data_IF_955303389088
#
_entry.id   IF_955303389088
#
_cell.length_a   1.000
_cell.length_b   1.000
_cell.length_c   1.000
_cell.angle_alpha   90.00
_cell.angle_beta   90.00
_cell.angle_gamma   90.00
#
_symmetry.space_group_name_H-M   'P 1'
#
loop_
_entity.id
_entity.type
_entity.pdbx_description
1 polymer ?
#
# COMPACT_ATOMS: atom_id res chain seq x y z
N UNK A 1 46.96 -47.56 21.04
CA UNK A 1 47.07 -46.43 19.92
C UNK A 1 45.78 -45.82 20.55
N UNK A 2 45.50 -44.91 21.06
CA UNK A 2 44.96 -43.03 21.64
C UNK A 2 43.75 -43.31 21.22
N UNK A 3 42.59 -43.81 20.97
CA UNK A 3 41.50 -43.40 20.63
C UNK A 3 41.50 -41.45 20.82
N UNK A 4 41.64 -40.92 20.30
CA UNK A 4 41.50 -39.11 20.91
C UNK A 4 39.72 -38.85 20.87
N UNK A 5 40.00 -38.79 22.03
CA UNK A 5 38.50 -38.58 22.90
C UNK A 5 38.30 -36.85 22.24
N UNK A 6 37.84 -37.02 21.24
CA UNK A 6 37.51 -35.64 20.59
C UNK A 6 35.97 -35.18 20.99
N UNK A 7 35.79 -35.04 22.74
CA UNK A 7 34.58 -34.47 22.71
C UNK A 7 34.76 -32.56 23.17
N UNK A 8 33.98 -32.29 21.68
CA UNK A 8 34.31 -31.03 21.56
C UNK A 8 33.11 -30.55 22.60
N UNK A 9 33.24 -29.22 23.16
CA UNK A 9 32.13 -28.66 23.87
C UNK A 9 30.63 -28.59 23.48
N UNK A 10 29.80 -29.07 24.68
CA UNK A 10 28.78 -29.21 24.08
C UNK A 10 27.91 -27.96 23.70
N UNK A 11 27.12 -28.32 22.70
CA UNK A 11 26.70 -26.83 21.54
C UNK A 11 25.08 -27.16 21.74
N UNK A 12 24.31 -26.70 22.79
CA UNK A 12 22.89 -26.60 22.30
C UNK A 12 22.24 -26.03 21.67
N UNK A 13 23.02 -24.66 21.42
CA UNK A 13 22.76 -23.56 20.39
C UNK A 13 23.03 -24.27 18.89
N UNK A 14 22.90 -25.88 19.23
CA UNK A 14 23.68 -26.66 17.55
C UNK A 14 22.16 -27.84 17.45
N UNK A 15 21.78 -28.00 18.61
CA UNK A 15 21.00 -29.39 18.55
C UNK A 15 19.78 -29.18 17.98
N UNK A 16 19.38 -28.04 17.82
CA UNK A 16 17.80 -28.08 17.18
C UNK A 16 18.11 -27.29 15.66
N UNK A 17 17.27 -27.89 14.67
CA UNK A 17 16.40 -26.73 13.72
C UNK A 17 17.53 -26.85 13.07
N UNK A 18 18.17 -27.94 12.28
CA UNK A 18 19.65 -27.54 10.88
C UNK A 18 18.63 -26.98 9.74
N UNK A 19 19.67 -26.35 9.23
CA UNK A 19 19.20 -25.43 7.87
C UNK A 19 19.21 -26.78 6.94
N UNK A 20 18.18 -27.01 6.40
CA UNK A 20 17.43 -27.80 5.00
C UNK A 20 18.30 -27.01 3.98
N UNK A 21 18.37 -27.90 2.36
CA UNK A 21 18.30 -27.00 1.35
C UNK A 21 16.96 -26.60 1.44
N UNK A 22 16.34 -25.80 0.58
CA UNK A 22 15.42 -25.81 -0.81
C UNK A 22 15.26 -26.25 -1.86
N UNK A 23 14.62 -27.19 -2.18
CA UNK A 23 14.29 -28.06 -3.41
C UNK A 23 13.43 -27.36 -4.17
N UNK A 24 14.14 -27.23 -5.65
CA UNK A 24 13.12 -26.81 -6.89
C UNK A 24 13.10 -27.89 -7.69
N UNK A 25 11.87 -28.14 -8.49
CA UNK A 25 11.29 -29.14 -8.84
C UNK A 25 9.77 -28.45 -9.95
N UNK A 26 9.99 -29.16 -11.18
CA UNK A 26 8.80 -28.91 -12.20
C UNK A 26 7.70 -29.09 -11.56
N UNK A 27 6.55 -28.21 -11.38
CA UNK A 27 5.28 -28.62 -11.54
C UNK A 27 4.97 -27.87 -9.96
N UNK A 28 6.04 -27.09 -9.05
CA UNK A 28 5.81 -27.00 -7.93
C UNK A 28 4.84 -25.63 -7.54
N UNK A 29 3.97 -25.56 -6.94
CA UNK A 29 3.15 -24.44 -6.64
C UNK A 29 4.01 -23.38 -6.07
N UNK A 30 3.74 -22.05 -5.85
CA UNK A 30 4.12 -20.95 -5.21
C UNK A 30 4.19 -21.23 -3.54
N UNK A 31 3.05 -22.08 -3.08
CA UNK A 31 2.87 -22.41 -1.96
C UNK A 31 4.00 -23.41 -1.25
N UNK A 32 4.29 -24.45 -2.50
CA UNK A 32 5.32 -24.87 -2.51
C UNK A 32 6.55 -24.84 -2.26
N UNK A 33 7.09 -23.82 -2.93
CA UNK A 33 7.86 -23.11 -2.96
C UNK A 33 8.06 -22.48 -1.46
N UNK A 34 7.55 -21.88 -1.09
CA UNK A 34 7.07 -21.15 0.50
C UNK A 34 7.80 -22.36 1.22
N UNK A 35 6.96 -23.26 1.24
CA UNK A 35 7.30 -24.42 2.02
C UNK A 35 8.67 -25.02 2.13
N UNK A 36 9.23 -24.52 0.79
CA UNK A 36 11.07 -25.22 0.87
C UNK A 36 11.19 -24.08 1.48
N UNK A 37 11.13 -22.84 1.26
CA UNK A 37 11.86 -21.86 1.72
C UNK A 37 12.00 -21.73 3.69
N UNK A 38 10.68 -22.38 4.29
CA UNK A 38 10.90 -22.49 5.72
C UNK A 38 11.79 -23.60 6.57
N UNK A 39 12.55 -24.32 5.13
CA UNK A 39 13.44 -25.09 5.40
C UNK A 39 14.88 -24.81 5.05
N UNK A 40 14.97 -23.41 4.65
CA UNK A 40 16.21 -22.39 4.40
C UNK A 40 16.22 -21.47 5.94
N UNK A 41 17.66 -20.70 5.48
CA UNK A 41 17.65 -19.30 6.43
C UNK A 41 17.27 -18.12 5.85
N UNK A 42 17.33 -16.92 6.88
CA UNK A 42 17.36 -15.82 6.53
C UNK A 42 16.14 -15.38 5.77
N UNK A 43 16.25 -14.52 4.36
CA UNK A 43 15.07 -13.95 4.06
C UNK A 43 14.57 -15.18 3.37
N UNK A 44 14.69 -16.31 3.39
CA UNK A 44 14.08 -17.33 2.81
C UNK A 44 12.93 -17.41 4.07
N UNK A 45 13.91 -18.01 5.09
CA UNK A 45 12.55 -18.15 6.59
C UNK A 45 11.97 -16.82 6.95
N UNK A 46 12.34 -15.69 6.93
CA UNK A 46 11.31 -14.55 6.95
C UNK A 46 9.96 -14.56 5.81
N UNK A 47 10.03 -15.20 4.39
CA UNK A 47 9.54 -14.93 3.68
C UNK A 47 8.55 -16.23 4.03
N UNK A 48 9.06 -17.51 4.57
CA UNK A 48 7.95 -18.38 4.81
C UNK A 48 7.30 -18.08 6.19
N UNK A 49 7.80 -17.10 6.91
CA UNK A 49 6.86 -17.30 8.58
C UNK A 49 6.35 -15.81 8.25
N UNK A 50 6.62 -14.83 7.20
CA UNK A 50 5.42 -13.74 6.48
C UNK A 50 3.99 -14.58 5.81
N UNK A 51 4.08 -15.75 4.95
CA UNK A 51 3.42 -16.14 4.73
C UNK A 51 2.50 -16.95 5.63
N UNK A 52 2.83 -17.83 6.29
CA UNK A 52 2.35 -18.39 7.42
C UNK A 52 1.52 -17.36 8.10
N UNK A 53 2.01 -16.31 9.10
CA UNK A 53 1.14 -15.52 9.40
C UNK A 53 -0.07 -14.72 8.58
N UNK A 54 0.59 -14.49 7.90
CA UNK A 54 -0.65 -13.62 6.82
C UNK A 54 -1.81 -14.55 6.37
N UNK A 55 -1.27 -15.91 6.38
CA UNK A 55 -2.30 -16.96 5.94
C UNK A 55 -2.80 -16.98 7.44
N UNK A 56 -2.54 -16.96 8.23
CA UNK A 56 -3.25 -16.79 9.83
C UNK A 56 -4.57 -15.61 10.26
N UNK A 57 -4.01 -14.80 9.93
CA UNK A 57 -4.65 -13.33 10.02
C UNK A 57 -6.16 -13.95 9.00
N UNK A 58 -5.73 -14.10 7.78
CA UNK A 58 -6.82 -13.97 7.01
C UNK A 58 -7.98 -14.90 7.21
N UNK A 59 -7.17 -16.21 8.02
CA UNK A 59 -8.05 -17.52 8.28
C UNK A 59 -8.83 -17.21 9.43
N UNK A 60 -8.18 -16.57 10.02
CA UNK A 60 -8.41 -16.04 11.84
C UNK A 60 -9.15 -15.06 12.16
N UNK A 61 -9.63 -14.77 10.83
CA UNK A 61 -10.80 -13.17 11.43
C UNK A 61 -10.47 -12.06 12.02
N UNK A 62 -9.46 -12.07 12.11
CA UNK A 62 -8.61 -10.90 12.69
C UNK A 62 -9.24 -9.67 11.79
N UNK A 63 -9.48 -8.43 12.61
CA UNK A 63 -9.80 -6.79 12.46
C UNK A 63 -8.34 -6.45 11.53
N UNK A 64 -7.82 -6.23 10.36
CA UNK A 64 -6.85 -6.58 9.42
C UNK A 64 -6.76 -5.34 9.24
N UNK A 65 -5.65 -4.54 9.60
CA UNK A 65 -5.22 -3.23 9.29
C UNK A 65 -3.99 -3.27 7.95
N UNK A 66 -4.10 -2.40 6.97
CA UNK A 66 -3.05 -2.37 5.86
C UNK A 66 -2.29 -0.72 6.31
N UNK A 67 -1.16 -1.07 6.61
CA UNK A 67 -0.48 -0.03 6.27
C UNK A 67 0.61 -0.20 4.62
N UNK A 68 0.07 1.12 3.35
CA UNK A 68 0.50 0.66 2.29
C UNK A 68 1.83 1.76 2.17
N UNK A 69 3.05 1.60 1.77
CA UNK A 69 3.70 2.92 1.64
C UNK A 69 4.72 2.72 0.55
N UNK A 70 5.88 3.49 0.46
CA UNK A 70 6.39 3.16 -1.28
C UNK A 70 5.50 3.75 -2.34
N UNK A 71 6.35 3.22 -3.29
CA UNK A 71 5.81 3.26 -4.61
C UNK A 71 4.94 2.58 -5.27
N UNK A 72 4.32 1.39 -4.36
CA UNK A 72 3.21 0.56 -4.51
C UNK A 72 2.31 0.39 -6.19
N UNK A 73 2.08 1.67 -6.20
CA UNK A 73 0.84 1.87 -7.31
C UNK A 73 1.41 1.66 -8.80
N UNK A 74 2.59 2.96 -8.75
CA UNK A 74 3.88 3.12 -10.28
C UNK A 74 3.96 1.37 -10.14
N UNK A 75 4.73 0.64 -9.32
CA UNK A 75 5.80 -0.62 -9.51
C UNK A 75 4.47 -1.47 -9.89
N UNK A 76 3.47 -1.40 -9.55
CA UNK A 76 2.11 -2.37 -10.28
C UNK A 76 1.82 -3.36 -9.53
N UNK A 77 1.62 -2.96 -8.06
CA UNK A 77 0.95 -3.68 -6.80
C UNK A 77 -0.27 -3.16 -6.79
N UNK A 78 -0.88 -2.23 -7.88
CA UNK A 78 -2.25 -1.62 -7.30
C UNK A 78 -3.31 -3.23 -7.28
N UNK A 79 -2.98 -3.90 -8.43
CA UNK A 79 -4.28 -4.91 -8.40
C UNK A 79 -4.58 -5.85 -7.38
N UNK A 80 -2.75 -6.22 -6.46
CA UNK A 80 -2.94 -7.28 -5.81
C UNK A 80 -3.57 -6.46 -4.16
N UNK A 81 -3.44 -4.84 -4.02
CA UNK A 81 -4.14 -4.20 -2.90
C UNK A 81 -5.58 -4.06 -3.29
N UNK A 82 -5.68 -3.81 -4.73
CA UNK A 82 -7.56 -3.69 -4.34
C UNK A 82 -7.96 -5.03 -4.65
N UNK A 83 -7.66 -6.42 -5.08
CA UNK A 83 -7.95 -7.75 -4.76
C UNK A 83 -7.99 -8.36 -3.30
N UNK A 84 -7.40 -7.35 -2.49
CA UNK A 84 -7.30 -8.06 -0.90
C UNK A 84 -8.28 -7.29 -0.35
N UNK A 85 -8.47 -5.63 -0.71
CA UNK A 85 -9.43 -5.21 -0.45
C UNK A 85 -10.92 -6.16 -0.62
N UNK A 86 -11.54 -6.51 -1.72
CA UNK A 86 -12.50 -6.97 -2.53
C UNK A 86 -12.72 -8.82 -1.71
N UNK A 87 -11.57 -9.47 -1.45
CA UNK A 87 -11.09 -10.74 -0.92
C UNK A 87 -12.04 -10.27 0.59
N UNK A 88 -12.08 -9.25 1.48
CA UNK A 88 -12.16 -8.93 2.60
C UNK A 88 -11.45 -9.18 3.33
N UNK A 89 -9.86 -9.22 2.93
CA UNK A 89 -8.52 -8.93 3.91
C UNK A 89 -8.41 -8.26 4.54
N UNK A 90 -8.94 -6.97 4.71
CA UNK A 90 -8.47 -5.76 4.81
C UNK A 90 -10.04 -4.67 5.48
N UNK A 91 -9.57 -4.33 6.45
CA UNK A 91 -10.75 -3.86 7.07
C UNK A 91 -10.24 -2.22 7.29
N UNK A 92 -9.01 -1.65 7.47
CA UNK A 92 -8.70 -0.43 7.59
C UNK A 92 -7.65 -0.37 6.24
N UNK A 93 -7.50 0.69 5.40
CA UNK A 93 -6.54 0.88 4.69
C UNK A 93 -5.88 2.25 5.62
N UNK A 94 -4.48 1.97 5.68
CA UNK A 94 -3.46 3.29 5.96
C UNK A 94 -2.69 3.73 4.67
N UNK A 95 -2.71 4.72 4.32
CA UNK A 95 -1.99 5.00 2.89
C UNK A 95 -1.07 6.17 3.09
N UNK A 96 -0.64 6.83 1.62
CA UNK A 96 -0.11 8.07 0.91
C UNK A 96 -0.81 8.44 0.14
N UNK A 97 -0.92 9.68 0.38
CA UNK A 97 -1.51 10.33 -0.80
C UNK A 97 -0.82 10.23 -2.33
N UNK A 98 0.32 9.99 -2.42
CA UNK A 98 0.92 9.65 -3.34
C UNK A 98 0.37 8.59 -4.08
N UNK A 99 0.23 7.10 -3.40
CA UNK A 99 -0.24 5.91 -3.62
C UNK A 99 -2.03 6.33 -4.62
N UNK A 100 -3.07 6.55 -3.47
CA UNK A 100 -4.00 7.62 -4.16
C UNK A 100 -3.87 8.37 -5.23
N UNK A 101 -2.90 9.38 -5.54
CA UNK A 101 -2.60 10.12 -6.98
C UNK A 101 -2.30 8.98 -8.01
N UNK A 102 -1.52 8.33 -7.52
CA UNK A 102 -1.70 7.08 -8.81
C UNK A 102 -2.39 6.27 -9.10
N UNK A 103 -3.31 5.95 -8.12
CA UNK A 103 -4.19 5.00 -7.79
C UNK A 103 -5.80 5.82 -8.82
N UNK A 104 -5.75 6.74 -8.65
CA UNK A 104 -6.81 7.29 -9.40
C UNK A 104 -6.32 7.69 -11.14
N UNK A 105 -5.20 8.24 -11.11
CA UNK A 105 -4.67 8.27 -12.76
C UNK A 105 -4.93 7.45 -13.08
N UNK A 106 -4.52 5.90 -12.90
CA UNK A 106 -4.37 4.64 -13.39
C UNK A 106 -6.53 4.55 -13.64
N UNK A 107 -7.48 4.84 -12.34
CA UNK A 107 -8.62 4.61 -12.40
C UNK A 107 -9.49 5.33 -13.89
N UNK A 108 -8.73 6.52 -14.05
CA UNK A 108 -9.53 7.86 -15.11
C UNK A 108 -8.51 7.63 -16.34
N UNK A 109 -7.82 6.58 -16.91
CA UNK A 109 -7.37 5.88 -18.10
C UNK A 109 -5.49 6.51 -18.18
N UNK A 110 -4.95 7.17 -17.08
CA UNK A 110 -3.40 7.25 -17.11
C UNK A 110 -2.70 5.88 -16.95
N UNK A 111 -1.41 6.12 -17.40
CA UNK A 111 -0.97 4.97 -17.48
C UNK A 111 0.71 4.65 -17.27
N UNK A 112 1.03 4.25 -16.23
CA UNK A 112 2.53 3.98 -15.88
C UNK A 112 3.28 3.08 -17.20
N UNK A 113 4.88 3.56 -17.54
CA UNK A 113 5.21 2.81 -18.35
C UNK A 113 6.70 2.41 -17.68
N UNK A 114 7.23 1.38 -18.51
CA UNK A 114 8.72 0.90 -17.73
C UNK A 114 9.48 1.89 -18.33
N UNK A 115 10.41 2.24 -17.82
CA UNK A 115 11.60 3.28 -17.78
C UNK A 115 12.87 2.84 -17.46
N UNK A 116 13.54 3.89 -17.58
CA UNK A 116 15.15 3.26 -16.77
C UNK A 116 15.89 3.91 -15.64
N UNK A 117 16.68 3.29 -14.77
CA UNK A 117 16.81 3.95 -13.53
C UNK A 117 18.18 4.95 -13.97
N UNK A 118 18.95 4.66 -15.38
CA UNK A 118 20.30 5.38 -15.86
C UNK A 118 19.99 5.74 -17.55
N UNK A 119 21.00 6.11 -18.12
CA UNK A 119 20.82 6.53 -19.54
C UNK A 119 22.10 5.85 -19.84
N UNK A 120 22.46 5.09 -20.87
CA UNK A 120 23.53 4.85 -21.40
C UNK A 120 24.76 5.79 -22.18
N UNK A 121 24.28 7.10 -22.47
CA UNK A 121 25.05 7.90 -22.57
C UNK A 121 24.80 9.14 -22.41
N UNK A 122 24.01 9.81 -21.24
CA UNK A 122 23.87 10.39 -20.31
C UNK A 122 23.94 10.49 -18.73
N UNK A 123 24.89 11.14 -18.59
CA UNK A 123 24.38 11.56 -16.95
C UNK A 123 23.32 11.45 -16.14
N UNK A 124 23.21 11.36 -14.95
CA UNK A 124 21.91 11.21 -14.22
C UNK A 124 21.18 12.70 -14.47
N UNK A 125 21.47 13.60 -14.41
CA UNK A 125 21.12 15.10 -14.30
C UNK A 125 20.71 15.64 -16.30
N UNK A 126 21.51 15.15 -17.04
CA UNK A 126 21.51 15.40 -18.25
C UNK A 126 20.12 14.55 -18.52
N UNK A 127 20.31 13.11 -18.08
CA UNK A 127 18.85 12.08 -18.45
C UNK A 127 17.71 13.13 -17.66
N UNK A 128 17.54 13.33 -16.05
CA UNK A 128 16.27 14.12 -15.59
C UNK A 128 16.26 15.43 -16.66
N UNK A 129 16.80 16.45 -17.07
CA UNK A 129 16.74 17.59 -17.65
C UNK A 129 15.90 16.90 -19.22
N UNK A 130 16.49 16.38 -19.99
CA UNK A 130 15.77 15.53 -20.73
C UNK A 130 14.35 14.52 -20.77
N UNK A 131 14.17 14.18 -19.37
CA UNK A 131 12.84 13.61 -19.50
C UNK A 131 12.16 14.70 -18.84
N UNK A 132 12.22 16.15 -18.19
CA UNK A 132 11.48 17.37 -17.83
C UNK A 132 11.49 17.98 -19.25
N UNK A 133 12.01 18.18 -20.48
CA UNK A 133 11.46 18.58 -22.06
C UNK A 133 11.21 17.68 -22.46
N UNK A 134 10.90 16.57 -22.02
CA UNK A 134 9.88 15.50 -22.40
C UNK A 134 8.51 15.39 -21.79
N UNK A 135 8.15 16.59 -20.72
CA UNK A 135 7.28 16.17 -19.72
C UNK A 135 7.16 14.83 -19.44
N UNK A 136 8.33 14.51 -19.16
CA UNK A 136 7.78 12.74 -18.23
C UNK A 136 8.28 12.81 -17.07
N UNK A 137 7.70 12.40 -15.83
CA UNK A 137 8.29 12.20 -14.45
C UNK A 137 8.45 10.96 -14.85
N UNK A 138 9.47 10.33 -13.45
CA UNK A 138 10.33 9.26 -13.22
C UNK A 138 10.19 9.14 -11.70
N UNK A 139 9.70 8.05 -11.70
CA UNK A 139 9.41 7.06 -10.15
C UNK A 139 11.00 6.25 -10.52
N UNK A 140 11.58 6.53 -10.07
CA UNK A 140 13.16 5.55 -10.22
C UNK A 140 13.11 5.01 -11.56
N UNK A 141 12.67 3.95 -12.20
CA UNK A 141 12.37 3.26 -13.45
C UNK A 141 11.56 2.93 -13.80
N UNK A 142 10.47 3.92 -13.20
CA UNK A 142 8.67 3.83 -14.24
C UNK A 142 8.32 5.66 -14.01
N UNK A 143 8.02 5.45 -15.62
CA UNK A 143 7.38 6.58 -16.00
C UNK A 143 6.12 6.82 -15.90
N UNK A 144 6.03 8.75 -15.91
CA UNK A 144 4.67 9.16 -16.16
C UNK A 144 4.37 10.36 -16.99
N UNK A 145 3.84 10.13 -17.95
CA UNK A 145 3.80 11.59 -18.64
C UNK A 145 2.97 12.21 -17.61
N UNK A 146 3.19 13.75 -18.04
CA UNK A 146 2.68 15.27 -16.96
C UNK A 146 0.94 14.99 -17.77
N UNK A 147 0.37 15.03 -18.57
CA UNK A 147 -0.89 15.06 -18.82
C UNK A 147 -1.28 14.18 -18.16
N UNK A 148 -0.75 13.06 -17.74
CA UNK A 148 -1.85 12.52 -16.82
C UNK A 148 -2.26 12.89 -15.61
N UNK A 149 -1.05 13.80 -14.75
CA UNK A 149 -1.59 14.81 -13.55
C UNK A 149 -2.56 15.66 -14.07
N UNK A 150 -2.64 16.41 -15.17
CA UNK A 150 -3.81 17.64 -15.62
C UNK A 150 -5.03 16.81 -15.83
N UNK A 151 -5.11 15.58 -16.07
CA UNK A 151 -6.70 14.96 -16.21
C UNK A 151 -6.87 14.64 -14.53
N UNK A 152 -6.16 13.94 -13.88
CA UNK A 152 -6.58 14.40 -12.42
C UNK A 152 -6.79 14.96 -11.87
N UNK A 153 -6.17 16.14 -11.74
CA UNK A 153 -6.28 17.51 -10.99
C UNK A 153 -8.16 18.02 -11.83
N UNK A 154 -8.40 17.97 -13.01
CA UNK A 154 -9.73 17.52 -14.23
C UNK A 154 -10.38 16.87 -13.27
N UNK A 155 -10.24 15.88 -13.11
CA UNK A 155 -10.96 14.33 -12.26
C UNK A 155 -11.66 15.41 -11.03
N UNK A 156 -10.77 15.54 -10.12
CA UNK A 156 -10.96 15.67 -8.85
C UNK A 156 -11.66 16.91 -9.13
N UNK A 157 -11.69 18.08 -9.48
CA UNK A 157 -12.50 19.25 -9.31
C UNK A 157 -14.16 18.89 -10.13
N UNK A 158 -14.06 18.14 -11.43
CA UNK A 158 -15.34 17.81 -11.98
C UNK A 158 -16.71 16.73 -11.03
N UNK A 159 -15.64 15.50 -9.89
CA UNK A 159 -16.13 14.52 -9.88
C UNK A 159 -16.45 14.37 -8.66
N UNK A 160 -15.31 14.83 -7.66
CA UNK A 160 -15.09 14.81 -6.25
C UNK A 160 -15.40 15.93 -5.78
N UNK A 161 -14.88 17.01 -5.73
CA UNK A 161 -15.45 18.43 -5.10
C UNK A 161 -16.25 19.03 -5.89
N UNK A 162 -17.25 18.56 -6.92
CA UNK A 162 -18.62 19.06 -6.74
C UNK A 162 -19.57 18.21 -5.90
N UNK A 163 -19.29 17.13 -5.93
CA UNK A 163 -19.89 16.18 -4.48
C UNK A 163 -19.97 16.35 -3.13
N UNK A 164 -18.61 16.82 -2.92
CA UNK A 164 -18.40 17.23 -1.52
C UNK A 164 -18.11 18.41 -0.78
N UNK A 165 -18.99 19.44 -2.18
CA UNK A 165 -19.60 20.83 -1.97
C UNK A 165 -18.11 21.82 -1.00
N UNK A 166 -19.03 22.57 -0.08
CA UNK A 166 -17.48 23.63 0.58
C UNK A 166 -17.99 22.89 2.08
N UNK A 167 -18.25 21.67 2.69
CA UNK A 167 -18.15 21.36 3.75
C UNK A 167 -16.81 21.17 4.78
N UNK A 168 -16.51 20.89 6.09
CA UNK A 168 -15.67 20.34 6.44
C UNK A 168 -15.52 18.74 6.70
N UNK A 169 -15.03 18.37 5.72
CA UNK A 169 -14.63 16.96 5.85
C UNK A 169 -13.34 16.75 6.25
N UNK A 170 -13.88 14.67 6.83
CA UNK A 170 -12.31 13.76 7.25
C UNK A 170 -11.46 13.34 5.86
N UNK A 171 -10.48 13.03 6.21
CA UNK A 171 -9.77 12.57 5.54
C UNK A 171 -10.14 11.38 4.44
N UNK A 172 -10.82 10.48 5.40
CA UNK A 172 -11.55 9.18 5.42
C UNK A 172 -12.93 9.69 4.34
N UNK A 173 -13.65 10.55 4.92
CA UNK A 173 -14.77 10.93 3.88
C UNK A 173 -14.37 11.38 2.55
N UNK A 174 -13.35 12.43 2.37
CA UNK A 174 -12.54 12.97 1.22
C UNK A 174 -12.37 11.90 0.03
N UNK A 175 -11.63 10.41 0.79
CA UNK A 175 -10.90 9.29 0.26
C UNK A 175 -12.39 8.20 -0.60
N UNK A 176 -12.64 8.33 0.34
CA UNK A 176 -14.21 7.31 0.11
C UNK A 176 -14.95 8.12 -1.05
N UNK A 177 -14.40 9.61 -1.45
CA UNK A 177 -15.71 10.01 -2.47
C UNK A 177 -14.52 10.38 -3.58
N UNK A 178 -13.34 10.29 -3.67
CA UNK A 178 -12.68 9.87 -4.57
C UNK A 178 -12.73 8.28 -5.29
N UNK A 179 -12.88 7.24 -4.40
CA UNK A 179 -12.95 5.97 -4.55
C UNK A 179 -14.52 5.95 -5.70
N UNK A 180 -15.39 6.57 -5.16
CA UNK A 180 -17.07 6.76 -5.39
C UNK A 180 -16.62 7.24 -6.94
N UNK A 181 -16.17 8.26 -7.33
CA UNK A 181 -15.97 8.93 -8.67
C UNK A 181 -15.11 8.47 -9.04
N UNK A 182 -13.78 7.76 -8.87
CA UNK A 182 -13.12 6.74 -9.54
C UNK A 182 -13.91 5.86 -10.20
N UNK A 183 -14.78 5.13 -9.62
CA UNK A 183 -15.33 4.10 -9.99
C UNK A 183 -16.63 4.68 -11.06
N UNK A 184 -17.00 5.59 -10.85
CA UNK A 184 -18.12 6.42 -11.80
C UNK A 184 -17.50 6.60 -12.87
N UNK A 185 -16.54 7.37 -13.47
CA UNK A 185 -15.74 7.50 -14.29
C UNK A 185 -15.20 6.30 -14.95
N UNK A 186 -14.62 5.27 -14.60
CA UNK A 186 -13.97 4.54 -15.08
C UNK A 186 -14.86 3.32 -16.14
N UNK A 187 -15.95 3.27 -15.73
CA UNK A 187 -17.26 2.51 -15.51
C UNK A 187 -17.74 3.45 -16.56
N UNK A 188 -17.91 4.78 -16.67
CA UNK A 188 -18.69 5.49 -18.06
C UNK A 188 -17.62 5.69 -18.90
N UNK A 189 -16.65 5.87 -18.97
CA UNK A 189 -15.33 5.63 -19.95
C UNK A 189 -15.10 4.23 -20.68
N UNK A 190 -15.38 3.20 -19.42
CA UNK A 190 -14.90 1.92 -20.16
C UNK A 190 -13.77 1.60 -20.36
N UNK A 191 -12.69 2.09 -18.86
CA UNK A 191 -11.50 2.17 -18.54
C UNK A 191 -10.54 0.78 -18.33
N UNK A 192 -9.78 0.28 -19.00
CA UNK A 192 -9.69 -1.16 -18.77
C UNK A 192 -8.99 -1.71 -17.18
N UNK A 193 -7.71 -0.71 -17.18
CA UNK A 193 -6.98 -0.81 -16.13
C UNK A 193 -7.75 -0.90 -14.79
N UNK A 194 -9.42 -0.98 -14.54
CA UNK A 194 -10.45 -0.96 -13.54
C UNK A 194 -9.92 0.51 -12.62
N UNK A 195 -11.30 0.42 -11.89
CA UNK A 195 -11.13 1.47 -10.88
C UNK A 195 -10.46 1.74 -9.64
N UNK A 196 -9.51 1.01 -9.32
CA UNK A 196 -8.32 1.22 -8.12
C UNK A 196 -8.62 0.29 -6.71
N UNK A 197 -7.87 0.98 -6.05
CA UNK A 197 -7.98 0.71 -5.21
C UNK A 197 -9.11 1.72 -3.80
N UNK A 198 -8.91 2.96 -4.20
CA UNK A 198 -9.89 3.87 -3.64
C UNK A 198 -11.37 3.26 -4.10
N UNK A 199 -11.49 3.29 -5.13
CA UNK A 199 -12.91 2.43 -5.63
C UNK A 199 -13.06 0.75 -4.83
N UNK A 200 -12.02 0.19 -4.73
CA UNK A 200 -12.32 -0.98 -4.09
C UNK A 200 -12.59 -0.77 -2.80
N UNK A 201 -11.99 -0.03 -1.91
CA UNK A 201 -12.66 0.27 -0.73
C UNK A 201 -13.44 1.05 -0.19
N UNK A 202 -14.22 2.21 -1.65
CA UNK A 202 -15.47 2.26 -1.23
C UNK A 202 -16.77 1.43 -1.42
N UNK A 203 -16.16 0.31 -2.63
CA UNK A 203 -17.18 -0.76 -3.03
C UNK A 203 -17.00 -1.57 -2.05
N UNK A 204 -16.30 -1.76 -0.43
CA UNK A 204 -16.39 -2.71 0.68
C UNK A 204 -16.64 -2.05 1.83
N UNK A 205 -16.71 -0.74 1.85
CA UNK A 205 -17.11 0.44 3.10
C UNK A 205 -16.00 0.51 3.70
N UNK A 206 -14.64 -0.06 3.45
CA UNK A 206 -13.37 -0.27 3.93
C UNK A 206 -13.12 1.52 3.89
N UNK A 207 -12.57 2.08 5.13
CA UNK A 207 -12.10 3.68 5.37
C UNK A 207 -10.65 3.58 5.17
N UNK A 208 -10.57 4.40 4.16
CA UNK A 208 -8.98 5.15 3.83
C UNK A 208 -8.26 6.17 4.38
N UNK A 209 -7.57 5.74 5.22
CA UNK A 209 -6.66 6.58 6.55
C UNK A 209 -5.53 7.25 5.24
N UNK A 210 -5.27 8.74 5.04
CA UNK A 210 -3.72 9.36 4.80
C UNK A 210 -3.73 10.11 5.40
N UNK A 211 -2.95 10.16 6.75
CA UNK A 211 -2.40 11.15 7.62
C UNK A 211 -1.51 12.04 6.98
N UNK A 212 -0.57 12.15 6.26
CA UNK A 212 -0.01 12.82 5.59
C UNK A 212 -0.26 13.20 4.25
N UNK A 213 -1.64 13.32 4.33
CA UNK A 213 -2.16 14.10 2.83
C UNK A 213 -1.80 15.26 2.16
N UNK A 214 -1.45 16.36 2.96
CA UNK A 214 -0.71 17.40 2.49
C UNK A 214 0.70 17.19 1.44
N UNK A 215 0.99 15.97 1.68
CA UNK A 215 2.58 15.91 0.99
C UNK A 215 2.51 14.95 -0.09
N UNK A 216 1.05 15.73 -1.07
CA UNK A 216 0.94 15.04 -2.40
C UNK A 216 0.26 15.78 -3.23
N UNK A 217 -0.18 15.60 -4.13
CA UNK A 217 -0.76 15.97 -5.50
C UNK A 217 -2.26 15.91 -5.31
N UNK A 218 -2.67 14.72 -4.45
CA UNK A 218 -3.91 14.84 -4.22
C UNK A 218 -4.46 16.03 -3.17
N UNK A 219 -3.37 15.93 -1.98
CA UNK A 219 -3.84 16.97 -0.84
C UNK A 219 -3.13 18.66 -1.37
N UNK A 220 -2.49 18.64 -2.58
CA UNK A 220 -2.07 19.99 -2.83
C UNK A 220 -3.87 20.03 -3.38
N UNK A 221 -4.23 19.63 -4.21
CA UNK A 221 -5.52 20.14 -4.76
C UNK A 221 -6.31 20.06 -3.85
N UNK A 222 -6.68 19.54 -2.64
CA UNK A 222 -7.64 19.85 -2.09
C UNK A 222 -6.94 21.24 -0.94
N UNK A 223 -6.17 21.70 -0.60
CA UNK A 223 -5.40 22.88 -0.25
C UNK A 223 -5.76 23.99 -0.97
N UNK A 224 -5.93 23.61 -3.13
CA UNK A 224 -6.43 24.92 -3.75
C UNK A 224 -7.54 24.77 -3.91
N UNK A 225 -8.56 24.02 -3.29
CA UNK A 225 -10.19 24.02 -3.28
C UNK A 225 -10.24 25.04 -2.01
N UNK A 226 -9.73 24.52 -0.80
CA UNK A 226 -9.95 25.34 0.40
C UNK A 226 -9.58 26.84 0.33
N UNK A 227 -8.80 27.44 -0.65
CA UNK A 227 -8.51 28.65 -1.12
C UNK A 227 -9.37 29.64 -1.62
N UNK A 228 -10.32 28.58 -2.29
CA UNK A 228 -11.55 29.55 -2.68
C UNK A 228 -13.14 28.96 -2.93
N UNK A 229 -13.15 27.70 -1.81
CA UNK A 229 -14.77 27.66 -1.38
C UNK A 229 -14.36 27.61 0.11
N UNK A 230 -15.71 26.88 0.69
CA UNK A 230 -15.18 26.64 2.65
C UNK A 230 -14.79 25.20 2.42
N UNK A 231 -14.51 24.46 1.51
CA UNK A 231 -14.32 23.07 1.66
C UNK A 231 -12.68 23.68 3.18
N UNK A 232 -12.70 22.42 3.49
CA UNK A 232 -11.76 22.25 4.53
C UNK A 232 -11.41 20.52 4.56
N UNK A 233 -10.35 19.68 4.83
CA UNK A 233 -9.99 18.65 5.71
C UNK A 233 -9.64 18.67 6.84
N UNK A 234 -10.18 17.76 7.58
CA UNK A 234 -10.24 17.68 9.38
C UNK A 234 -8.92 16.24 9.03
N UNK A 235 -8.03 16.46 9.86
CA UNK A 235 -7.25 15.32 10.02
C UNK A 235 -7.18 14.91 11.40
N UNK A 236 -8.15 15.26 12.11
CA UNK A 236 -8.53 14.52 13.30
C UNK A 236 -9.53 13.70 13.60
N UNK A 237 -10.51 14.41 12.65
CA UNK A 237 -12.15 13.70 12.54
C UNK A 237 -11.78 11.97 12.10
N UNK A 238 -10.42 12.49 11.81
CA UNK A 238 -10.40 10.38 11.61
C UNK A 238 -10.16 9.62 12.96
N UNK A 239 -9.27 10.31 13.68
CA UNK A 239 -8.76 9.80 14.98
C UNK A 239 -10.00 8.86 15.64
N UNK A 240 -10.88 9.22 15.83
CA UNK A 240 -11.98 8.36 16.64
C UNK A 240 -12.70 7.16 15.66
N UNK A 241 -13.14 7.23 15.03
CA UNK A 241 -13.52 5.79 13.68
C UNK A 241 -12.59 5.03 13.64
N UNK A 242 -11.13 5.31 14.02
CA UNK A 242 -9.92 4.44 13.65
C UNK A 242 -9.61 3.77 14.88
N UNK A 243 -9.85 4.25 15.84
CA UNK A 243 -9.35 3.78 17.27
C UNK A 243 -10.80 2.72 17.65
N UNK A 244 -11.43 3.71 17.48
CA UNK A 244 -13.11 2.58 17.87
C UNK A 244 -12.93 1.17 17.06
N UNK A 245 -12.66 1.28 15.80
CA UNK A 245 -12.43 0.28 15.38
C UNK A 245 -11.87 -0.73 15.49
N UNK A 246 -10.06 -0.21 16.09
CA UNK A 246 -9.52 -1.21 16.67
C UNK A 246 -9.66 -2.21 18.18
N UNK A 247 -10.45 -0.62 19.14
CA UNK A 247 -10.98 -1.00 19.99
C UNK A 247 -12.01 -1.86 20.42
N UNK A 248 -12.89 -1.64 19.39
CA UNK A 248 -13.72 -2.90 19.43
C UNK A 248 -13.54 -4.40 18.49
N UNK A 249 -12.25 -4.45 18.01
CA UNK A 249 -12.50 -5.78 17.32
C UNK A 249 -11.96 -6.86 18.72
N UNK A 250 -12.44 -8.01 18.42
CA UNK A 250 -11.74 -9.12 19.19
C UNK A 250 -10.20 -9.74 19.42
N UNK A 251 -9.84 -9.80 18.02
CA UNK A 251 -8.31 -9.92 17.40
C UNK A 251 -7.91 -8.59 16.39
N UNK A 252 -6.62 -8.21 16.25
CA UNK A 252 -6.37 -6.97 15.21
C UNK A 252 -4.93 -7.84 14.96
N UNK A 253 -5.06 -7.59 13.80
CA UNK A 253 -3.63 -7.64 12.82
C UNK A 253 -3.18 -6.53 11.97
N UNK A 254 -1.86 -6.53 12.21
CA UNK A 254 -1.04 -5.23 10.91
C UNK A 254 -0.20 -6.16 10.24
N UNK A 255 -0.65 -5.21 8.56
CA UNK A 255 0.06 -6.01 7.46
C UNK A 255 0.14 -4.49 7.12
N UNK A 256 2.18 -4.60 7.04
CA UNK A 256 2.37 -3.26 6.88
C UNK A 256 4.07 -3.41 5.86
N UNK A 257 3.51 -2.60 4.55
CA UNK A 257 4.27 -2.66 3.25
C UNK A 257 5.10 -1.40 3.32
N UNK A 258 6.46 -1.56 3.54
CA UNK A 258 7.26 0.01 3.13
C UNK A 258 7.21 0.63 4.79
N UNK A 259 7.27 1.74 5.32
CA UNK A 259 7.54 2.55 6.24
C UNK A 259 6.73 4.26 7.00
N UNK A 260 7.42 4.55 7.09
CA UNK A 260 7.05 6.35 6.78
C UNK A 260 5.21 6.19 8.11
N UNK A 261 4.98 6.76 7.70
CA UNK A 261 3.59 7.65 7.67
C UNK A 261 2.42 5.80 8.14
N UNK A 262 2.72 5.56 7.19
CA UNK A 262 1.60 4.44 7.17
C UNK A 262 2.15 3.45 8.14
N UNK A 263 3.07 3.00 8.06
CA UNK A 263 3.53 2.33 9.31
C UNK A 263 3.23 2.55 11.13
N UNK A 264 3.48 3.91 10.94
CA UNK A 264 3.39 4.42 12.23
C UNK A 264 1.81 4.56 12.80
N UNK A 265 1.70 5.12 11.60
CA UNK A 265 -0.16 5.58 12.07
C UNK A 265 -0.98 4.04 12.60
N UNK A 266 -0.77 2.77 11.74
CA UNK A 266 -1.58 1.76 11.95
C UNK A 266 -0.94 0.92 13.38
N UNK A 267 0.31 0.81 13.56
CA UNK A 267 1.02 0.85 15.27
C UNK A 267 0.48 1.50 15.58
N UNK A 268 0.49 2.52 16.07
CA UNK A 268 0.15 3.51 17.24
C UNK A 268 -1.36 3.56 17.04
N UNK A 269 -2.12 3.19 16.40
CA UNK A 269 -3.40 2.78 16.73
C UNK A 269 -4.19 1.55 17.40
N UNK A 270 -2.52 0.45 16.89
CA UNK A 270 -2.84 -1.10 17.71
C UNK A 270 -2.33 -0.32 19.35
N UNK A 271 -2.03 0.91 19.66
CA UNK A 271 -1.69 1.05 21.11
C UNK A 271 -2.93 1.54 22.05
N UNK A 272 -3.99 1.12 21.42
CA UNK A 272 -5.20 1.66 22.21
C UNK A 272 -6.15 0.13 22.15
N UNK A 273 -5.46 -0.60 21.52
CA UNK A 273 -6.60 -1.92 21.53
C UNK A 273 -6.40 -2.76 23.32
N UNK A 274 -7.31 -3.32 23.57
CA UNK A 274 -7.31 -3.56 25.19
C UNK A 274 -6.12 -4.45 25.64
N UNK A 275 -5.80 -5.40 25.13
CA UNK A 275 -4.68 -6.40 25.01
C UNK A 275 -3.50 -6.10 24.71
N UNK A 276 -3.23 -4.68 24.25
CA UNK A 276 -1.64 -4.10 23.56
C UNK A 276 -0.78 -3.88 24.46
N UNK A 277 -0.91 -4.46 25.98
CA UNK A 277 0.29 -4.43 26.68
C UNK A 277 0.46 -5.62 27.73
N UNK A 278 -0.50 -6.97 27.72
CA UNK A 278 -0.28 -8.00 27.99
C UNK A 278 0.29 -8.95 27.47
#
# INVERSE_FOLDING_TARGET
MSEDDNDGPDREEFDHDPVEHARVSAGMSVADLAEQYGKAGIGAADLHEAIEVTGEIFDGGATTFLGLAGAMVPAGMRAIVADLIRGGNVDALVTTGANLTHDAIEAIGGKHHHGRSDHPDLGERAFDERLREEAVDRIYNVYLPQEHFTAFESHLRAEVFEELGEEVVSIAEFTRELGRANAAVNEREDIEAGPGIAAAAHGNDIPVYVPAIQDSVLGLQAWLRSQVSGFSLDALADMSPLNDLAYEADSTAAIVVGGGVPKNYVLQTMLVTPDAYD
#
